data_IF_820107079712
#
_entry.id   IF_820107079712
#
_cell.length_a   1.000
_cell.length_b   1.000
_cell.length_c   1.000
_cell.angle_alpha   90.00
_cell.angle_beta   90.00
_cell.angle_gamma   90.00
#
_symmetry.space_group_name_H-M   'P 1'
#
loop_
_entity.id
_entity.type
_entity.pdbx_description
1 polymer ?
#
# COMPACT_ATOMS: atom_id res chain seq x y z
N UNK A 1 1.09 5.76 40.38
CA UNK A 1 0.36 5.84 39.04
C UNK A 1 1.64 5.49 38.15
N UNK A 2 1.43 4.69 37.34
CA UNK A 2 2.30 3.85 35.94
C UNK A 2 1.41 4.10 35.05
N UNK A 3 1.25 4.98 34.35
CA UNK A 3 0.58 5.34 33.18
C UNK A 3 1.65 4.50 31.91
N UNK A 4 1.34 3.66 31.21
CA UNK A 4 1.61 3.24 29.86
C UNK A 4 1.53 1.99 29.28
N UNK A 5 0.55 1.07 29.48
CA UNK A 5 0.18 0.20 28.98
C UNK A 5 -1.05 0.32 28.03
N UNK A 6 -1.95 1.44 27.94
CA UNK A 6 -2.59 1.67 27.16
C UNK A 6 -2.23 2.53 25.73
N UNK A 7 -0.89 2.81 25.80
CA UNK A 7 -0.17 3.82 24.91
C UNK A 7 -0.50 2.98 24.13
N UNK A 8 0.41 1.45 23.76
CA UNK A 8 1.00 0.32 22.46
C UNK A 8 -0.43 -0.05 22.13
N UNK A 9 -1.51 -0.18 22.13
CA UNK A 9 -2.21 -0.89 21.53
C UNK A 9 -2.94 0.02 20.42
N UNK A 10 -2.64 1.52 20.65
CA UNK A 10 -3.35 2.82 19.57
C UNK A 10 -2.33 2.82 19.09
N UNK A 11 -1.21 2.77 19.36
CA UNK A 11 -0.27 3.21 18.20
C UNK A 11 0.15 2.24 17.48
N UNK A 12 -0.77 0.18 17.68
CA UNK A 12 -0.17 -0.88 16.70
C UNK A 12 -1.11 -0.38 15.68
N UNK A 13 -2.80 -0.43 16.17
CA UNK A 13 -3.79 0.00 15.24
C UNK A 13 -3.62 1.35 14.43
N UNK A 14 -3.14 1.94 14.45
CA UNK A 14 -2.34 2.78 13.55
C UNK A 14 -1.34 2.38 12.50
N UNK A 15 -0.78 1.30 13.15
CA UNK A 15 0.04 0.91 12.39
C UNK A 15 0.16 -0.01 11.39
N UNK A 16 -1.29 -1.00 11.35
CA UNK A 16 -1.80 -2.15 10.69
C UNK A 16 -2.31 -1.34 9.33
N UNK A 17 -2.86 -0.57 9.48
CA UNK A 17 -3.42 -0.15 8.35
C UNK A 17 -2.39 1.27 7.23
N UNK A 18 -1.46 1.15 7.39
CA UNK A 18 0.43 2.00 6.65
C UNK A 18 0.74 0.89 5.89
N UNK A 19 0.88 2.05 4.56
CA UNK A 19 2.35 1.79 3.67
C UNK A 19 3.49 0.96 4.28
N UNK A 20 3.97 -0.14 3.76
CA UNK A 20 4.92 -0.75 4.29
C UNK A 20 6.48 0.04 2.79
N UNK A 21 6.96 0.37 3.54
CA UNK A 21 8.25 0.36 2.42
C UNK A 21 9.54 0.14 3.15
N UNK A 22 9.82 -1.67 3.04
CA UNK A 22 11.36 -1.63 3.80
C UNK A 22 12.22 -2.12 2.83
N UNK A 23 13.26 -1.55 3.09
CA UNK A 23 14.66 -1.26 2.09
C UNK A 23 15.25 -2.71 1.12
N UNK A 24 15.07 -3.88 2.13
CA UNK A 24 15.04 -5.58 1.74
C UNK A 24 13.83 -6.14 0.85
N UNK A 25 12.60 -5.29 1.01
CA UNK A 25 11.64 -5.95 -0.05
C UNK A 25 11.73 -5.74 -1.51
N UNK A 26 11.81 -7.22 -1.75
CA UNK A 26 12.21 -7.20 -3.66
C UNK A 26 10.72 -6.24 -4.20
N UNK A 27 9.21 -6.38 -3.31
CA UNK A 27 7.57 -5.65 -4.04
C UNK A 27 8.82 -4.23 -4.00
N UNK A 28 9.45 -3.87 -2.88
CA UNK A 28 9.49 -2.09 -2.67
C UNK A 28 7.74 -1.98 -1.90
N UNK A 29 8.07 -0.56 -2.20
CA UNK A 29 6.83 0.23 -1.71
C UNK A 29 5.56 0.03 -1.82
N UNK A 30 4.92 -0.83 -0.83
CA UNK A 30 3.32 -1.58 -0.70
C UNK A 30 2.25 -0.61 0.28
N UNK A 31 0.79 -0.37 -0.58
CA UNK A 31 -0.08 -0.14 -0.09
C UNK A 31 -1.51 -0.78 -0.98
N UNK A 32 -2.22 -1.01 0.24
CA UNK A 32 -3.78 -1.92 0.12
C UNK A 32 -3.38 -2.97 -0.90
N UNK A 33 -2.16 -3.95 -0.48
CA UNK A 33 -1.40 -4.68 -1.47
C UNK A 33 -1.23 -4.50 -2.78
N UNK A 34 -1.37 -3.45 -3.09
CA UNK A 34 -0.96 -2.81 -4.81
C UNK A 34 1.00 -2.40 -4.36
N UNK A 35 1.97 -3.15 -5.14
CA UNK A 35 3.06 -2.22 -5.18
C UNK A 35 3.67 -1.39 -5.95
N UNK A 36 4.59 -0.44 -6.18
CA UNK A 36 4.91 -0.07 -6.56
C UNK A 36 5.05 -0.15 -7.98
N UNK A 37 5.94 -0.79 -8.28
CA UNK A 37 5.51 -1.42 -9.36
C UNK A 37 4.23 -1.48 -10.29
N UNK A 38 3.30 -2.27 -9.82
CA UNK A 38 2.13 -3.05 -9.63
C UNK A 38 1.27 -1.08 -10.10
N UNK A 39 1.24 -0.08 -9.49
CA UNK A 39 0.96 1.12 -10.03
C UNK A 39 1.24 1.83 -10.79
N UNK A 40 2.65 1.37 -11.30
CA UNK A 40 3.39 1.97 -12.10
C UNK A 40 3.06 1.72 -13.61
N UNK A 41 2.98 0.23 -13.51
CA UNK A 41 2.19 -0.78 -14.91
C UNK A 41 0.53 0.07 -15.44
N UNK A 42 0.31 -0.30 -13.94
CA UNK A 42 -1.64 0.45 -14.22
C UNK A 42 -1.38 2.09 -14.89
N UNK A 43 -0.58 2.67 -14.28
CA UNK A 43 -0.59 3.73 -14.94
C UNK A 43 0.35 4.73 -16.10
N UNK A 44 0.93 3.50 -16.41
CA UNK A 44 1.81 3.54 -18.12
C UNK A 44 3.31 4.36 -17.73
N UNK A 45 3.64 4.97 -16.44
CA UNK A 45 4.66 5.58 -16.27
C UNK A 45 4.93 5.60 -14.63
N UNK A 46 6.15 5.65 -14.69
CA UNK A 46 6.96 5.09 -13.05
C UNK A 46 5.81 5.85 -12.09
N UNK A 47 5.18 5.42 -11.16
CA UNK A 47 4.55 6.45 -10.01
C UNK A 47 5.88 6.66 -8.94
N UNK A 48 4.98 7.36 -8.11
CA UNK A 48 5.96 8.15 -6.90
C UNK A 48 5.92 7.34 -5.48
N UNK A 49 6.89 7.38 -5.02
CA UNK A 49 6.80 6.98 -3.10
C UNK A 49 5.17 7.77 -2.48
N UNK A 50 5.18 9.08 -3.24
CA UNK A 50 3.95 9.58 -2.49
C UNK A 50 2.30 9.08 -2.85
N UNK A 51 2.41 8.63 -4.33
CA UNK A 51 1.21 8.61 -4.96
C UNK A 51 0.83 7.10 -4.44
N UNK A 52 1.97 6.31 -4.32
CA UNK A 52 1.27 4.72 -3.52
C UNK A 52 1.10 4.78 -1.78
N UNK A 53 1.73 5.83 -1.50
CA UNK A 53 1.71 6.25 -0.14
C UNK A 53 0.19 6.84 0.21
N UNK A 54 -0.07 7.75 -0.74
CA UNK A 54 -1.49 8.05 -1.02
C UNK A 54 -2.67 7.51 -1.64
N UNK A 55 -2.04 6.43 -1.88
CA UNK A 55 -3.33 5.41 -2.57
C UNK A 55 -4.27 5.42 -2.19
N UNK A 56 -5.87 6.02 -2.81
CA UNK A 56 -6.54 5.64 -2.42
C UNK A 56 -7.47 4.58 -2.55
N UNK A 57 -8.60 3.63 -2.23
CA UNK A 57 -9.15 2.65 -2.22
C UNK A 57 -9.48 2.38 -3.60
N UNK A 58 -10.32 3.49 -3.82
CA UNK A 58 -10.90 3.47 -5.36
C UNK A 58 -10.12 3.72 -6.44
N UNK A 59 -8.66 4.18 -6.38
CA UNK A 59 -7.59 3.52 -7.43
C UNK A 59 -6.94 2.15 -7.34
N UNK A 60 -7.04 1.38 -5.81
CA UNK A 60 -6.52 0.43 -5.78
C UNK A 60 -7.30 -0.68 -6.40
N UNK A 61 -8.52 -0.06 -5.90
CA UNK A 61 -10.13 -0.88 -6.25
C UNK A 61 -9.58 -1.08 -8.33
N UNK A 62 -9.19 0.11 -8.83
CA UNK A 62 -9.40 0.03 -10.38
C UNK A 62 -8.55 -0.67 -10.87
N UNK A 63 -7.19 -0.76 -10.10
CA UNK A 63 -5.64 -1.38 -9.96
C UNK A 63 -5.87 -3.13 -10.26
N UNK A 64 -6.77 -3.44 -9.49
CA UNK A 64 -7.15 -4.84 -9.48
C UNK A 64 -8.20 -5.21 -9.90
N UNK A 65 -9.26 -4.32 -10.90
CA UNK A 65 -9.93 -4.83 -11.46
C UNK A 65 -9.26 -4.66 -13.43
N UNK A 66 -8.22 -3.76 -13.21
CA UNK A 66 -7.84 -4.48 -14.38
C UNK A 66 -6.97 -5.40 -14.69
N UNK A 67 -5.80 -5.63 -13.59
CA UNK A 67 -5.24 -6.75 -13.27
C UNK A 67 -6.04 -8.07 -13.40
N UNK A 68 -7.87 -8.17 -13.35
CA UNK A 68 -8.20 -9.61 -13.09
C UNK A 68 -9.13 -9.49 -14.16
N UNK A 69 -9.54 -8.48 -14.88
CA UNK A 69 -10.36 -8.34 -15.93
C UNK A 69 -9.85 -8.59 -17.38
N UNK A 70 -8.48 -7.71 -17.76
CA UNK A 70 -7.45 -7.79 -18.76
C UNK A 70 -6.75 -8.65 -18.30
N UNK A 71 -6.35 -9.62 -17.40
CA UNK A 71 -5.50 -11.14 -17.83
C UNK A 71 -6.26 -11.75 -19.00
N UNK A 72 -5.59 -12.77 -19.64
CA UNK A 72 -6.45 -13.26 -20.62
C UNK A 72 -7.00 -14.57 -19.99
N UNK A 73 -8.25 -15.08 -20.59
CA UNK A 73 -8.91 -16.07 -20.48
C UNK A 73 -8.33 -17.26 -20.61
#
# INVERSE_FOLDING_TARGET
>A
MRAGTMDIIDQTIKREGGFVDHPDDPGGATNMGVTLATLSDFLGRKASYDEIRNLTHAEARAVYQARYMDAPR
#
